data_IF_508958326902
#
_entry.id   IF_508958326902
#
_cell.length_a   1.000
_cell.length_b   1.000
_cell.length_c   1.000
_cell.angle_alpha   90.00
_cell.angle_beta   90.00
_cell.angle_gamma   90.00
#
_symmetry.space_group_name_H-M   'P 1'
#
loop_
_entity.id
_entity.type
_entity.pdbx_description
1 polymer ?
#
# COMPACT_ATOMS: atom_id res chain seq x y z
N UNK A 1 -64.36 -29.84 14.98
CA UNK A 1 -62.94 -30.34 14.90
C UNK A 1 -62.27 -29.33 13.57
N UNK A 2 -62.88 -28.59 12.83
CA UNK A 2 -62.57 -27.68 11.91
C UNK A 2 -62.47 -26.33 12.52
N UNK A 3 -62.52 -26.02 13.84
CA UNK A 3 -62.73 -24.67 14.75
C UNK A 3 -60.97 -24.78 15.71
N UNK A 4 -60.78 -25.74 15.79
CA UNK A 4 -59.02 -26.01 16.43
C UNK A 4 -57.85 -26.22 15.16
N UNK A 5 -58.26 -26.28 14.13
CA UNK A 5 -57.45 -26.36 12.95
C UNK A 5 -57.08 -25.11 12.25
N UNK A 6 -58.24 -24.10 12.34
CA UNK A 6 -57.90 -22.78 12.21
C UNK A 6 -56.68 -22.17 12.80
N UNK A 7 -56.73 -22.08 14.14
CA UNK A 7 -55.59 -21.57 15.26
C UNK A 7 -54.55 -21.97 14.85
N UNK A 8 -54.67 -23.53 14.60
CA UNK A 8 -53.07 -24.37 14.76
C UNK A 8 -52.38 -23.94 13.95
N UNK A 9 -53.28 -23.80 12.33
CA UNK A 9 -52.46 -23.09 11.07
C UNK A 9 -51.56 -22.22 11.36
N UNK A 10 -52.50 -21.21 12.10
CA UNK A 10 -51.87 -19.59 12.17
C UNK A 10 -50.49 -20.08 13.33
N UNK A 11 -51.00 -20.89 14.19
CA UNK A 11 -49.78 -20.87 15.33
C UNK A 11 -48.59 -21.81 14.18
N UNK A 12 -48.76 -22.44 13.85
CA UNK A 12 -47.72 -23.01 13.01
C UNK A 12 -46.91 -22.70 11.69
N UNK A 13 -47.49 -21.36 10.77
CA UNK A 13 -47.32 -20.52 9.66
C UNK A 13 -46.26 -19.34 10.70
N UNK A 14 -47.33 -18.96 12.07
CA UNK A 14 -45.87 -18.18 12.53
C UNK A 14 -45.03 -18.46 13.34
N UNK A 15 -44.98 -19.69 13.98
CA UNK A 15 -43.96 -20.33 14.21
C UNK A 15 -42.35 -20.81 13.02
N UNK A 16 -42.88 -20.67 11.99
CA UNK A 16 -42.67 -21.10 10.55
C UNK A 16 -41.78 -20.02 10.41
N UNK A 17 -42.37 -18.75 10.19
CA UNK A 17 -42.18 -17.32 9.67
C UNK A 17 -40.40 -17.50 10.67
N UNK A 18 -41.13 -16.99 12.44
CA UNK A 18 -40.15 -16.79 13.00
C UNK A 18 -38.81 -17.72 12.98
N UNK A 19 -38.89 -18.95 12.99
CA UNK A 19 -37.35 -20.13 12.92
C UNK A 19 -37.12 -19.60 11.37
N UNK A 20 -37.57 -19.34 10.25
CA UNK A 20 -37.08 -18.83 8.85
C UNK A 20 -36.00 -17.21 9.50
N UNK A 21 -36.65 -16.30 10.29
CA UNK A 21 -35.88 -15.34 10.33
C UNK A 21 -34.67 -15.48 11.63
N UNK A 22 -34.74 -16.45 12.16
CA UNK A 22 -33.47 -17.21 13.13
C UNK A 22 -32.26 -17.35 12.30
N UNK A 23 -32.40 -18.20 11.22
CA UNK A 23 -31.25 -18.62 10.35
C UNK A 23 -30.73 -17.29 9.65
N UNK A 24 -29.39 -17.42 9.70
CA UNK A 24 -28.21 -16.15 9.25
C UNK A 24 -27.46 -17.20 8.29
N UNK A 25 -27.12 -17.03 7.68
CA UNK A 25 -25.64 -17.31 6.72
C UNK A 25 -24.73 -16.00 6.32
N UNK A 26 -23.50 -16.38 7.28
CA UNK A 26 -22.51 -15.31 7.22
C UNK A 26 -21.43 -16.18 6.57
N UNK A 27 -20.65 -15.09 4.98
CA UNK A 27 -19.38 -15.57 4.24
C UNK A 27 -18.58 -15.62 4.91
N UNK A 28 -17.92 -16.44 4.83
CA UNK A 28 -16.29 -16.70 5.17
C UNK A 28 -15.68 -15.53 4.93
N UNK A 29 -14.63 -15.24 6.19
CA UNK A 29 -13.76 -13.97 6.28
C UNK A 29 -14.68 -13.20 6.81
N UNK A 30 -15.79 -13.33 7.07
CA UNK A 30 -16.52 -12.16 7.74
C UNK A 30 -17.29 -12.78 9.40
N UNK A 31 -17.25 -11.68 9.96
CA UNK A 31 -17.46 -11.80 11.64
C UNK A 31 -19.24 -10.54 11.66
N UNK A 32 -19.92 -11.42 12.73
CA UNK A 32 -20.78 -10.37 12.90
C UNK A 32 -20.95 -10.39 14.67
N UNK A 33 -21.03 -9.23 15.02
CA UNK A 33 -21.49 -9.31 16.71
C UNK A 33 -22.85 -9.18 16.92
N UNK A 34 -22.77 -10.19 17.83
CA UNK A 34 -24.41 -10.48 18.73
C UNK A 34 -24.38 -10.19 19.78
N UNK A 35 -25.33 -8.73 19.97
CA UNK A 35 -25.79 -8.45 21.46
C UNK A 35 -27.21 -8.77 21.82
N UNK A 36 -27.29 -9.47 23.14
CA UNK A 36 -28.35 -9.67 24.09
C UNK A 36 -28.36 -8.49 24.87
N UNK A 37 -29.76 -8.27 24.71
CA UNK A 37 -30.39 -6.90 25.03
C UNK A 37 -29.94 -5.93 25.52
N UNK A 38 -28.53 -5.86 23.69
CA UNK A 38 -27.79 -4.45 24.06
C UNK A 38 -26.30 -4.67 25.01
N UNK A 39 -26.41 -6.15 25.71
CA UNK A 39 -24.99 -6.03 26.21
C UNK A 39 -24.03 -7.43 24.54
N UNK A 40 -23.00 -7.30 24.72
CA UNK A 40 -22.54 -8.28 23.87
C UNK A 40 -22.28 -9.56 24.15
N UNK A 41 -22.90 -10.36 23.23
CA UNK A 41 -23.02 -11.72 23.91
C UNK A 41 -21.97 -12.73 23.16
N UNK A 42 -22.16 -12.71 21.74
CA UNK A 42 -21.02 -13.59 20.95
C UNK A 42 -21.11 -12.84 19.39
N UNK A 43 -19.59 -13.86 19.29
CA UNK A 43 -18.84 -12.91 17.93
C UNK A 43 -19.27 -14.41 16.72
N UNK A 44 -20.16 -14.28 16.07
CA UNK A 44 -20.66 -15.27 14.91
C UNK A 44 -19.88 -15.14 13.50
N UNK A 45 -19.39 -16.42 13.69
CA UNK A 45 -17.72 -16.46 12.40
C UNK A 45 -18.86 -17.24 10.92
N UNK A 46 -18.10 -17.29 10.33
CA UNK A 46 -18.79 -17.42 8.80
C UNK A 46 -19.39 -18.69 9.10
N UNK A 47 -20.44 -19.12 7.89
CA UNK A 47 -21.29 -20.79 8.44
C UNK A 47 -22.68 -19.74 8.52
N UNK A 48 -23.29 -21.08 9.03
CA UNK A 48 -24.98 -21.07 9.63
C UNK A 48 -24.83 -20.57 10.93
N UNK A 49 -25.49 -19.51 11.15
CA UNK A 49 -25.44 -19.36 12.83
C UNK A 49 -27.00 -18.90 12.77
N UNK A 50 -27.52 -19.58 13.80
CA UNK A 50 -29.24 -19.21 15.05
C UNK A 50 -29.06 -17.85 15.36
N UNK A 51 -29.86 -16.86 15.30
CA UNK A 51 -30.23 -15.92 16.29
C UNK A 51 -31.70 -15.86 16.65
N UNK A 52 -31.79 -15.75 17.76
CA UNK A 52 -33.18 -15.64 18.42
C UNK A 52 -33.94 -14.18 18.60
N UNK A 53 -34.60 -13.97 17.41
CA UNK A 53 -35.27 -13.18 17.44
C UNK A 53 -35.89 -12.38 18.27
N UNK A 54 -35.87 -11.11 18.83
CA UNK A 54 -36.11 -10.02 19.83
C UNK A 54 -35.59 -9.77 21.02
N UNK A 55 -34.44 -11.13 21.48
CA UNK A 55 -33.20 -11.26 22.63
C UNK A 55 -31.97 -11.06 21.99
N UNK A 56 -31.97 -11.21 20.83
CA UNK A 56 -30.40 -11.21 20.55
C UNK A 56 -30.89 -10.01 18.41
N UNK A 57 -29.82 -9.28 18.74
CA UNK A 57 -29.63 -8.07 17.98
C UNK A 57 -28.28 -8.20 17.13
N UNK A 58 -28.10 -8.37 16.13
CA UNK A 58 -26.62 -7.64 15.42
C UNK A 58 -26.52 -6.20 15.91
N UNK A 59 -24.80 -6.29 15.90
CA UNK A 59 -24.80 -4.91 16.08
C UNK A 59 -24.30 -4.27 14.52
N UNK A 60 -25.07 -3.17 14.68
CA UNK A 60 -24.69 -2.30 13.19
C UNK A 60 -23.49 -1.17 13.82
N UNK A 61 -22.74 -1.58 12.58
CA UNK A 61 -21.94 -0.57 12.56
C UNK A 61 -21.81 0.32 11.82
N UNK A 62 -21.23 1.79 11.47
CA UNK A 62 -21.11 3.39 10.81
C UNK A 62 -19.57 3.14 10.52
N UNK A 63 -19.12 2.95 9.82
CA UNK A 63 -17.40 3.56 9.30
C UNK A 63 -17.56 3.86 8.59
N UNK A 64 -16.78 5.37 8.29
CA UNK A 64 -16.20 5.84 6.95
C UNK A 64 -16.45 5.20 6.00
N UNK A 65 -16.93 5.77 4.77
CA UNK A 65 -16.65 4.78 3.57
C UNK A 65 -17.37 2.95 3.54
N UNK A 66 -18.04 3.10 4.68
CA UNK A 66 -18.93 1.91 4.55
C UNK A 66 -20.20 2.06 4.28
N UNK A 67 -20.98 0.99 4.02
CA UNK A 67 -22.47 1.17 3.83
C UNK A 67 -23.24 1.66 5.53
N UNK A 68 -24.04 2.35 5.65
CA UNK A 68 -24.33 2.39 6.84
C UNK A 68 -25.11 1.59 7.43
N UNK A 69 -25.50 0.82 8.64
CA UNK A 69 -25.76 -0.44 9.08
C UNK A 69 -25.73 -1.83 8.99
N UNK A 70 -24.05 -1.69 8.25
CA UNK A 70 -23.61 -2.90 8.20
C UNK A 70 -23.13 -3.79 9.25
N UNK A 71 -23.83 -4.69 9.46
CA UNK A 71 -23.88 -5.87 10.47
C UNK A 71 -22.12 -6.57 10.26
N UNK A 72 -21.81 -6.68 9.39
CA UNK A 72 -21.11 -8.05 9.20
C UNK A 72 -19.41 -6.81 8.76
N UNK A 73 -18.69 -7.27 9.47
CA UNK A 73 -16.97 -6.93 9.67
C UNK A 73 -16.24 -7.78 8.75
N UNK A 74 -15.63 -7.32 7.78
CA UNK A 74 -14.56 -8.29 7.26
C UNK A 74 -13.40 -8.33 7.56
N UNK A 75 -12.53 -9.42 8.21
CA UNK A 75 -11.21 -9.42 8.34
C UNK A 75 -10.39 -9.98 7.15
N UNK A 76 -10.77 -9.82 6.30
CA UNK A 76 -9.69 -9.78 5.08
C UNK A 76 -8.65 -8.30 5.00
N UNK A 77 -7.81 -8.19 4.74
CA UNK A 77 -6.58 -6.82 4.24
C UNK A 77 -7.47 -5.81 3.60
N UNK A 78 -7.76 -4.68 4.11
CA UNK A 78 -8.22 -3.94 3.42
C UNK A 78 -7.53 -2.32 3.13
N UNK A 79 -7.78 -1.84 2.13
CA UNK A 79 -7.00 -0.51 2.23
C UNK A 79 -7.83 0.97 1.80
N UNK A 80 -7.50 1.93 2.89
CA UNK A 80 -8.19 3.59 2.62
C UNK A 80 -6.82 4.45 1.94
N UNK A 81 -7.44 4.83 0.75
CA UNK A 81 -7.24 5.95 -0.01
C UNK A 81 -7.17 6.76 0.55
N UNK A 82 -6.19 7.92 1.21
CA UNK A 82 -6.42 9.21 1.66
C UNK A 82 -5.84 10.51 0.32
N UNK A 83 -6.99 11.36 0.19
CA UNK A 83 -6.62 12.24 -0.73
C UNK A 83 -5.88 13.04 -0.23
N UNK A 84 -5.14 13.77 -1.25
CA UNK A 84 -3.67 14.72 -0.92
C UNK A 84 -4.06 15.64 -0.15
N UNK A 85 -3.07 15.57 1.44
CA UNK A 85 -2.97 16.77 2.37
C UNK A 85 -1.60 17.43 1.77
N UNK A 86 -2.23 18.43 2.38
CA UNK A 86 -1.17 19.67 2.53
C UNK A 86 -0.61 19.41 3.66
N UNK A 87 0.75 19.44 3.64
CA UNK A 87 2.19 19.28 4.59
C UNK A 87 3.04 19.79 4.58
N UNK A 88 3.28 20.97 5.43
CA UNK A 88 4.78 21.66 6.05
C UNK A 88 6.01 21.08 6.22
N UNK A 89 6.95 20.91 5.29
CA UNK A 89 8.15 20.35 5.86
C UNK A 89 8.97 21.77 6.56
N UNK A 90 10.50 21.15 6.98
CA UNK A 90 10.87 21.77 8.09
C UNK A 90 11.55 23.05 7.18
N UNK A 91 11.78 23.01 6.09
CA UNK A 91 12.22 24.17 5.62
C UNK A 91 10.70 24.95 5.26
N UNK A 92 9.95 25.10 5.29
CA UNK A 92 8.92 25.75 5.77
C UNK A 92 8.15 25.67 4.03
N UNK A 93 8.49 24.50 3.42
CA UNK A 93 7.79 24.57 1.55
C UNK A 93 6.33 23.42 1.86
N UNK A 94 5.70 24.17 1.63
CA UNK A 94 4.30 23.45 1.65
C UNK A 94 4.24 22.34 0.40
N UNK A 95 3.96 21.03 1.41
CA UNK A 95 4.08 20.10 -0.26
C UNK A 95 2.02 19.17 -0.02
N UNK A 96 1.75 18.95 -1.11
CA UNK A 96 0.80 17.67 -1.25
C UNK A 96 1.46 16.64 -1.30
N UNK A 97 0.97 16.09 -0.34
CA UNK A 97 0.75 14.23 -0.05
C UNK A 97 -0.34 13.55 0.08
N UNK A 98 -0.67 12.57 -1.10
CA UNK A 98 -1.11 11.76 -0.85
C UNK A 98 -1.05 9.79 -0.40
N UNK A 99 -1.44 9.27 0.18
CA UNK A 99 -1.13 7.98 0.82
C UNK A 99 -2.51 7.18 0.48
N UNK A 100 -1.61 5.40 0.31
CA UNK A 100 -2.81 4.56 1.06
C UNK A 100 -2.19 3.71 2.10
N UNK A 101 -3.20 3.26 2.92
CA UNK A 101 -3.47 2.52 4.08
C UNK A 101 -3.36 1.18 4.45
N UNK A 102 -3.09 -0.17 4.28
CA UNK A 102 -2.97 -0.82 4.51
C UNK A 102 -3.42 -1.91 5.74
N UNK A 103 -4.59 -2.00 6.07
CA UNK A 103 -5.13 -2.96 7.44
C UNK A 103 -5.86 -3.40 7.23
N UNK A 104 -6.08 -4.45 8.76
CA UNK A 104 -7.01 -5.39 8.84
C UNK A 104 -7.14 -5.39 9.99
N UNK A 105 -8.83 -5.81 10.23
CA UNK A 105 -9.53 -6.11 11.54
C UNK A 105 -8.93 -7.45 12.59
N UNK A 106 -8.29 -7.28 13.35
CA UNK A 106 -7.66 -8.62 13.93
C UNK A 106 -8.62 -8.99 15.50
N UNK A 107 -9.05 -8.00 16.18
CA UNK A 107 -10.08 -8.16 17.10
C UNK A 107 -11.33 -7.52 17.05
N UNK A 108 -12.10 -7.88 15.99
CA UNK A 108 -13.62 -7.28 15.98
C UNK A 108 -14.86 -6.44 16.96
N UNK A 109 -13.65 -7.38 18.21
CA UNK A 109 -14.72 -6.67 19.46
C UNK A 109 -14.27 -5.03 19.93
N UNK A 110 -12.86 -5.15 19.67
CA UNK A 110 -12.16 -3.97 20.22
C UNK A 110 -12.34 -2.78 19.13
N UNK A 111 -12.57 -3.37 17.32
CA UNK A 111 -13.08 -2.53 16.69
C UNK A 111 -14.51 -1.73 17.09
N UNK A 112 -15.46 -2.72 17.26
CA UNK A 112 -16.58 -2.12 17.57
C UNK A 112 -16.86 -1.18 18.25
N UNK A 113 -16.09 -1.36 19.43
CA UNK A 113 -16.69 -1.01 21.04
C UNK A 113 -15.64 0.15 21.44
N UNK A 114 -14.07 -0.20 21.38
CA UNK A 114 -13.27 0.97 21.57
C UNK A 114 -13.03 2.46 20.81
N UNK A 115 -14.21 1.92 19.96
CA UNK A 115 -14.10 3.17 18.68
C UNK A 115 -15.09 3.45 17.86
N UNK A 116 -15.84 4.69 17.61
CA UNK A 116 -16.88 4.77 16.99
C UNK A 116 -16.81 4.23 15.68
N UNK A 117 -15.90 5.57 14.95
CA UNK A 117 -15.57 5.41 13.39
C UNK A 117 -14.08 4.96 13.05
N UNK A 118 -14.29 3.58 13.07
CA UNK A 118 -12.76 2.87 12.75
C UNK A 118 -11.94 3.57 11.36
N UNK A 119 -12.99 3.83 10.87
CA UNK A 119 -11.93 4.15 9.45
C UNK A 119 -11.54 5.70 9.34
N UNK A 120 -12.66 6.66 9.78
CA UNK A 120 -12.52 8.20 10.28
C UNK A 120 -11.35 7.94 11.16
N UNK A 121 -11.25 7.32 12.64
CA UNK A 121 -10.46 7.60 13.09
C UNK A 121 -8.81 7.00 12.73
N UNK A 122 -8.54 6.31 11.73
CA UNK A 122 -7.61 5.49 11.35
C UNK A 122 -6.83 6.69 10.25
N UNK A 123 -8.21 7.17 9.51
CA UNK A 123 -7.49 8.52 8.28
C UNK A 123 -7.15 9.63 9.24
N UNK A 124 -7.80 10.05 10.33
CA UNK A 124 -6.90 11.24 11.16
C UNK A 124 -6.01 10.93 11.97
N UNK A 125 -5.84 9.86 12.24
CA UNK A 125 -4.27 9.29 13.08
C UNK A 125 -3.28 9.47 11.90
N UNK A 126 -3.62 9.10 10.49
CA UNK A 126 -2.82 8.60 9.17
C UNK A 126 -2.25 10.21 8.88
N UNK A 127 -2.82 10.90 8.93
CA UNK A 127 -2.81 13.15 8.50
C UNK A 127 -2.20 13.11 9.54
N UNK A 128 -2.56 13.03 10.78
CA UNK A 128 -1.48 13.94 11.88
C UNK A 128 -0.23 13.37 11.42
N UNK A 129 -0.30 11.26 11.77
CA UNK A 129 1.38 11.25 11.77
C UNK A 129 2.28 11.44 10.50
N UNK A 130 1.16 11.75 9.94
CA UNK A 130 1.86 12.04 8.33
C UNK A 130 2.56 13.40 8.17
N UNK A 131 1.80 14.29 9.03
CA UNK A 131 2.28 16.17 9.18
C UNK A 131 3.77 15.90 9.89
N UNK A 132 4.04 15.22 10.97
CA UNK A 132 4.74 15.05 12.09
C UNK A 132 6.03 14.39 12.09
N UNK A 133 5.90 13.46 10.70
CA UNK A 133 7.09 12.64 10.01
C UNK A 133 7.69 13.87 8.87
N UNK A 134 6.89 13.86 8.51
CA UNK A 134 7.65 14.80 7.36
C UNK A 134 7.70 16.05 7.44
N UNK A 135 6.96 16.92 8.53
CA UNK A 135 7.44 18.30 9.04
C UNK A 135 9.05 18.15 9.90
N UNK A 136 8.87 16.64 10.40
CA UNK A 136 10.40 16.85 10.93
C UNK A 136 11.49 16.72 9.76
N UNK A 137 11.28 16.78 9.07
CA UNK A 137 12.24 16.63 7.51
C UNK A 137 12.35 17.40 6.44
N UNK A 138 13.27 17.80 6.03
CA UNK A 138 13.32 18.78 4.82
C UNK A 138 12.64 17.96 3.29
N UNK A 139 12.89 19.31 2.68
CA UNK A 139 12.30 18.37 1.40
C UNK A 139 12.82 17.32 0.74
N UNK A 140 14.01 17.50 0.26
CA UNK A 140 14.72 16.66 -0.34
C UNK A 140 15.37 14.99 0.30
N UNK A 141 15.30 15.28 1.44
CA UNK A 141 15.05 13.95 2.33
C UNK A 141 13.45 13.55 2.14
N UNK A 142 12.82 14.58 2.32
CA UNK A 142 11.29 13.60 2.13
C UNK A 142 10.66 12.73 0.74
N UNK A 143 11.44 13.59 -0.35
CA UNK A 143 11.55 12.76 -1.74
C UNK A 143 12.01 11.39 -2.18
N UNK A 144 13.61 11.37 -1.09
CA UNK A 144 14.43 10.30 -1.05
C UNK A 144 14.13 9.26 -0.27
N UNK A 145 13.55 9.86 0.79
CA UNK A 145 13.77 8.60 2.11
C UNK A 145 12.31 8.14 2.04
N UNK A 146 11.43 7.74 1.19
CA UNK A 146 9.97 7.76 1.04
C UNK A 146 9.82 6.04 1.99
N UNK A 147 10.66 5.43 1.60
CA UNK A 147 10.93 3.82 2.52
C UNK A 147 10.47 3.96 4.03
N UNK A 148 11.67 4.45 4.46
CA UNK A 148 11.75 5.59 5.87
C UNK A 148 10.63 6.09 6.54
N UNK A 149 10.29 7.24 5.87
CA UNK A 149 9.07 7.53 6.53
C UNK A 149 7.93 6.63 5.91
N UNK A 150 7.15 5.43 5.60
CA UNK A 150 6.81 4.84 5.38
C UNK A 150 7.00 3.51 6.51
N UNK A 151 7.81 2.98 6.52
CA UNK A 151 8.35 2.23 7.74
C UNK A 151 7.96 3.09 9.06
N UNK A 152 8.43 4.66 9.45
CA UNK A 152 8.11 5.28 10.86
C UNK A 152 6.84 5.33 11.08
N UNK A 153 5.78 6.05 9.79
CA UNK A 153 4.19 5.87 9.97
C UNK A 153 3.86 4.58 9.88
N UNK A 154 3.85 3.13 9.18
CA UNK A 154 3.50 1.94 10.06
C UNK A 154 3.94 1.67 11.15
N UNK A 155 4.78 2.06 12.08
CA UNK A 155 5.12 2.04 13.38
C UNK A 155 4.48 2.80 14.23
N UNK A 156 4.00 3.85 13.83
CA UNK A 156 3.42 5.06 14.59
C UNK A 156 1.66 4.36 14.74
N UNK A 157 1.17 3.94 13.34
CA UNK A 157 -0.23 3.74 13.15
C UNK A 157 -0.08 2.55 13.78
N UNK A 158 0.85 1.51 13.45
CA UNK A 158 0.36 -0.14 14.32
C UNK A 158 0.11 0.31 15.99
N UNK A 159 1.32 1.09 16.58
CA UNK A 159 1.26 0.87 17.87
C UNK A 159 -0.38 1.46 18.35
N UNK A 160 -0.90 2.94 18.06
CA UNK A 160 -1.81 3.69 17.58
C UNK A 160 -2.77 2.54 17.86
N UNK A 161 -3.07 2.30 16.96
CA UNK A 161 -4.22 0.92 16.38
C UNK A 161 -4.50 0.10 17.37
N UNK A 162 -3.39 -0.37 17.66
CA UNK A 162 -3.29 -2.02 18.45
C UNK A 162 -4.55 -1.80 19.46
N UNK A 163 -5.04 -0.96 20.37
CA UNK A 163 -5.93 -0.71 21.51
C UNK A 163 -6.78 -1.28 20.67
N UNK A 164 -7.66 -0.79 19.59
CA UNK A 164 -8.73 -1.02 18.53
C UNK A 164 -8.82 -1.92 17.78
N UNK A 165 -7.88 -2.92 18.28
CA UNK A 165 -8.07 -4.13 17.76
C UNK A 165 -7.82 -4.55 15.98
N UNK A 166 -6.68 -3.15 15.47
CA UNK A 166 -6.42 -3.33 14.04
C UNK A 166 -5.04 -3.34 14.20
N UNK A 167 -4.71 -4.03 12.74
CA UNK A 167 -3.18 -3.81 12.45
C UNK A 167 -3.28 -3.44 11.16
N UNK A 168 -2.13 -2.56 11.29
CA UNK A 168 -1.54 -1.57 10.00
C UNK A 168 -0.59 -2.02 9.41
N UNK A 169 -0.46 -2.99 8.23
CA UNK A 169 0.32 -3.97 7.30
C UNK A 169 1.13 -2.86 7.01
N UNK A 170 0.80 -2.21 6.17
CA UNK A 170 1.83 -1.39 5.33
C UNK A 170 1.14 0.49 4.99
N UNK A 171 2.08 0.96 4.96
CA UNK A 171 1.33 2.01 4.49
C UNK A 171 2.36 3.04 3.41
N UNK A 172 1.94 3.41 2.22
CA UNK A 172 2.31 3.58 0.81
C UNK A 172 1.91 4.90 0.86
N UNK A 173 3.23 5.95 0.20
CA UNK A 173 3.20 7.21 -0.15
C UNK A 173 2.95 7.41 -1.15
N UNK A 174 2.48 7.58 -1.79
CA UNK A 174 1.99 7.75 -4.16
C UNK A 174 2.57 8.53 -4.34
N UNK A 175 2.23 9.84 -3.87
CA UNK A 175 2.97 11.09 -4.43
C UNK A 175 3.33 12.05 -3.57
N UNK A 176 4.12 12.77 -3.58
CA UNK A 176 4.79 13.62 -2.85
C UNK A 176 4.70 15.02 -3.71
N UNK A 177 4.26 16.33 -4.14
CA UNK A 177 3.71 17.30 -5.07
C UNK A 177 4.27 18.60 -4.59
N UNK A 178 5.88 19.05 -4.36
CA UNK A 178 5.72 20.34 -4.26
C UNK A 178 5.57 21.80 -5.43
N UNK A 179 5.12 23.06 -4.68
CA UNK A 179 4.42 23.61 -5.48
C UNK A 179 5.91 23.95 -7.03
N UNK A 180 4.87 24.36 -7.73
CA UNK A 180 5.45 24.91 -9.06
C UNK A 180 6.60 25.29 -9.07
N UNK A 181 6.33 26.18 -8.69
CA UNK A 181 7.66 27.74 -8.38
C UNK A 181 9.06 26.45 -7.46
N UNK A 182 8.87 25.93 -6.57
CA UNK A 182 10.15 25.08 -6.32
C UNK A 182 10.86 23.84 -7.06
N UNK A 183 9.67 23.36 -7.39
CA UNK A 183 10.23 22.20 -8.75
C UNK A 183 10.64 22.86 -9.90
N UNK A 184 10.37 23.80 -10.43
CA UNK A 184 11.52 24.52 -11.33
C UNK A 184 12.83 24.77 -10.90
N UNK A 185 12.86 25.10 -9.68
CA UNK A 185 14.04 25.73 -9.15
C UNK A 185 14.93 24.08 -9.03
N UNK A 186 14.28 23.46 -8.49
CA UNK A 186 15.40 22.18 -8.22
C UNK A 186 15.38 21.63 -9.65
N UNK A 187 14.54 21.81 -10.13
CA UNK A 187 15.10 21.35 -11.83
C UNK A 187 16.33 21.52 -12.40
N UNK A 188 16.50 22.95 -12.11
CA UNK A 188 17.71 23.82 -12.52
C UNK A 188 18.71 23.60 -11.57
N UNK A 189 18.75 23.53 -10.50
CA UNK A 189 19.46 22.94 -9.27
C UNK A 189 19.81 21.25 -9.71
N UNK A 190 19.51 20.88 -10.34
CA UNK A 190 19.35 18.92 -10.44
C UNK A 190 20.28 19.35 -11.48
N UNK A 191 19.99 19.75 -12.80
CA UNK A 191 20.76 19.74 -13.90
C UNK A 191 21.91 20.70 -14.07
N UNK A 192 22.35 21.81 -13.04
CA UNK A 192 23.40 22.08 -12.44
C UNK A 192 24.34 21.88 -11.97
N UNK A 193 23.90 20.54 -11.14
CA UNK A 193 24.69 20.03 -10.72
C UNK A 193 25.31 18.46 -11.24
N UNK A 194 24.22 17.78 -12.00
CA UNK A 194 24.67 17.10 -13.21
C UNK A 194 25.66 17.93 -14.17
N UNK A 195 25.45 18.70 -14.43
CA UNK A 195 26.60 19.28 -15.02
C UNK A 195 27.72 19.53 -14.76
N UNK A 196 28.05 19.95 -13.75
CA UNK A 196 29.21 20.01 -12.49
C UNK A 196 30.08 18.48 -12.54
N UNK A 197 29.16 17.79 -12.45
CA UNK A 197 29.67 16.05 -12.36
C UNK A 197 30.07 15.80 -13.30
N UNK A 198 29.44 15.86 -14.95
CA UNK A 198 30.09 15.82 -15.85
C UNK A 198 31.13 16.32 -16.42
N UNK A 199 31.59 17.96 -16.23
CA UNK A 199 32.88 18.38 -15.78
C UNK A 199 33.61 17.77 -15.11
N UNK A 200 33.67 17.70 -13.91
CA UNK A 200 34.39 17.04 -13.15
C UNK A 200 35.21 15.57 -13.84
N UNK A 201 34.36 15.14 -14.05
CA UNK A 201 34.60 13.42 -14.90
C UNK A 201 35.42 13.30 -15.84
N UNK A 202 34.62 14.73 -16.70
CA UNK A 202 36.02 14.59 -17.90
C UNK A 202 37.08 15.52 -17.99
N UNK A 203 37.53 16.25 -16.97
CA UNK A 203 38.54 17.05 -16.68
C UNK A 203 39.54 15.98 -15.89
N UNK A 204 38.81 14.77 -14.71
CA UNK A 204 39.88 13.75 -14.44
C UNK A 204 40.22 12.52 -15.26
N UNK A 205 39.47 12.37 -16.26
CA UNK A 205 39.50 11.64 -18.12
C UNK A 205 41.14 12.22 -18.80
N UNK A 206 40.54 13.87 -18.96
CA UNK A 206 42.01 14.53 -19.29
C UNK A 206 43.09 14.42 -18.64
N UNK A 207 43.32 14.58 -16.96
CA UNK A 207 44.42 14.25 -16.10
C UNK A 207 44.90 12.83 -16.22
N UNK A 208 44.52 12.28 -17.02
CA UNK A 208 44.98 11.04 -16.61
C UNK A 208 46.28 10.79 -18.15
N UNK A 209 47.48 10.51 -17.80
CA UNK A 209 48.24 10.42 -18.86
C UNK A 209 47.81 9.19 -19.49
N UNK A 210 48.72 9.42 -20.41
CA UNK A 210 48.61 7.94 -21.46
C UNK A 210 49.95 7.97 -20.85
N UNK A 211 49.83 6.94 -19.87
CA UNK A 211 51.42 5.94 -19.30
C UNK A 211 51.71 5.12 -20.13
N UNK A 212 52.63 5.23 -21.24
CA UNK A 212 53.20 4.55 -22.16
C UNK A 212 52.74 2.72 -22.57
N UNK A 213 52.47 3.54 -23.93
CA UNK A 213 52.69 2.65 -25.19
C UNK A 213 54.15 2.05 -25.22
N UNK A 214 54.61 1.14 -25.09
CA UNK A 214 56.27 0.67 -24.81
C UNK A 214 56.58 1.06 -26.18
N UNK A 215 57.81 1.59 -26.63
CA UNK A 215 58.23 2.74 -28.05
C UNK A 215 58.70 0.77 -27.87
N UNK A 216 58.40 0.24 -29.33
CA UNK A 216 59.09 -0.93 -30.07
C UNK A 216 60.20 -0.01 -30.89
N UNK A 217 61.67 -0.99 -29.92
CA UNK A 217 62.62 -0.50 -30.82
C UNK A 217 62.67 -1.11 -32.01
N UNK A 218 62.74 -0.22 -33.19
CA UNK A 218 62.36 -0.65 -34.87
C UNK A 218 64.32 -1.59 -34.61
N UNK A 219 64.19 -3.32 -34.97
CA UNK A 219 65.60 -3.31 -35.39
C UNK A 219 65.42 -3.57 -36.77
N UNK A 220 66.57 -2.63 -37.44
CA UNK A 220 66.61 -2.95 -39.07
C UNK A 220 67.63 -3.51 -39.37
N UNK A 221 66.73 -5.39 -39.01
CA UNK A 221 67.81 -5.86 -39.95
C UNK A 221 66.98 -7.61 -40.40
N UNK A 222 65.98 -7.73 -41.22
CA UNK A 222 65.53 -8.88 -41.58
C UNK A 222 64.48 -8.22 -42.45
N UNK A 223 64.78 -8.00 -43.73
CA UNK A 223 64.52 -8.14 -44.92
C UNK A 223 65.00 -9.37 -46.03
N UNK A 224 63.73 -9.95 -45.86
CA UNK A 224 64.45 -10.97 -47.31
C UNK A 224 63.90 -12.07 -46.76
N UNK A 225 63.03 -12.84 -47.11
CA UNK A 225 62.66 -14.09 -47.73
C UNK A 225 61.27 -14.60 -47.47
N UNK A 226 60.47 -14.57 -48.46
CA UNK A 226 59.66 -15.63 -49.10
C UNK A 226 58.34 -15.08 -49.89
N UNK A 227 57.90 -14.31 -50.55
CA UNK A 227 57.07 -14.53 -51.43
C UNK A 227 56.72 -16.54 -51.49
N UNK A 228 55.76 -16.88 -51.86
CA UNK A 228 54.77 -17.76 -52.30
C UNK A 228 53.89 -18.82 -52.04
N UNK A 229 52.89 -18.45 -52.46
CA UNK A 229 51.76 -19.42 -52.65
C UNK A 229 50.20 -19.23 -51.16
N UNK A 230 48.86 -19.43 -51.76
CA UNK A 230 48.67 -19.57 -52.92
C UNK A 230 46.84 -19.30 -51.90
N UNK A 231 45.75 -18.92 -52.65
CA UNK A 231 44.45 -18.77 -52.66
C UNK A 231 44.27 -19.67 -52.45
N UNK A 232 42.89 -20.20 -51.62
CA UNK A 232 41.46 -20.74 -51.74
C UNK A 232 40.48 -20.27 -50.78
N UNK A 233 39.71 -19.86 -50.97
CA UNK A 233 38.13 -19.94 -51.16
C UNK A 233 37.73 -20.26 -49.90
N UNK A 234 36.92 -19.78 -48.70
CA UNK A 234 35.82 -20.88 -48.37
C UNK A 234 34.54 -19.87 -48.60
N UNK A 235 33.51 -20.12 -49.49
CA UNK A 235 32.05 -20.10 -49.23
C UNK A 235 30.92 -19.48 -48.28
N UNK A 236 30.53 -18.37 -48.39
CA UNK A 236 29.33 -17.84 -47.91
C UNK A 236 28.27 -19.10 -47.49
N UNK A 237 27.58 -19.07 -46.71
CA UNK A 237 26.28 -19.59 -45.88
C UNK A 237 25.89 -18.86 -44.83
N UNK A 238 24.99 -18.30 -44.70
CA UNK A 238 23.57 -18.66 -45.11
C UNK A 238 23.03 -18.12 -43.54
N UNK A 239 22.16 -17.09 -43.62
CA UNK A 239 21.11 -16.27 -42.86
C UNK A 239 19.99 -17.09 -43.15
N UNK A 240 18.79 -17.35 -42.32
CA UNK A 240 17.42 -16.97 -42.09
C UNK A 240 16.55 -16.11 -41.28
N UNK A 241 15.62 -15.85 -41.51
CA UNK A 241 14.95 -14.65 -41.96
C UNK A 241 13.71 -15.33 -40.38
N UNK A 242 13.14 -14.47 -40.04
CA UNK A 242 12.17 -14.51 -38.64
C UNK A 242 10.69 -15.26 -39.08
N UNK A 243 10.63 -15.92 -38.08
CA UNK A 243 8.70 -15.70 -38.03
C UNK A 243 8.45 -15.10 -36.93
#
# INVERSE_FOLDING_TARGET
>A
MLEYLIPLVIFAFIAFFIASKMIRIIPQATVMIIERLGKYDRLAAGGLNIVTPFLESPRSVNWTGWRPGMIQIDLREQFTDLQPQPVITRDNVTIMVDSVIFWQVTDPIKAVYEVNDLVGGIIQLTITAMRNVIGALDLDHALSSRDTINTNLRVILDEATHKWGVKVTRVELKNINPPEDVRLTMEKQMTAERNRRGNRLASRRRVRPRSHAPRAKSNPRSCARKAKSNPRSYKLRGQPKPA
#
